data_IF_362272090592
#
_entry.id   IF_362272090592
#
_cell.length_a   1.000
_cell.length_b   1.000
_cell.length_c   1.000
_cell.angle_alpha   90.00
_cell.angle_beta   90.00
_cell.angle_gamma   90.00
#
_symmetry.space_group_name_H-M   'P 1'
#
loop_
_entity.id
_entity.type
_entity.pdbx_description
1 polymer ?
#
# COMPACT_ATOMS: atom_id res chain seq x y z
N UNK A 1 -27.43 -6.41 11.63
CA UNK A 1 -25.91 -6.86 12.37
C UNK A 1 -25.49 -6.92 13.36
N UNK A 2 -25.51 -7.99 14.17
CA UNK A 2 -24.05 -7.35 15.44
C UNK A 2 -23.01 -7.06 14.89
N UNK A 3 -22.59 -6.00 14.94
CA UNK A 3 -21.02 -5.98 15.07
C UNK A 3 -20.21 -6.14 16.04
N UNK A 4 -18.85 -6.95 15.71
CA UNK A 4 -17.79 -6.78 16.60
C UNK A 4 -17.50 -5.79 17.61
N UNK A 5 -17.08 -5.30 18.45
CA UNK A 5 -16.90 -3.81 19.43
C UNK A 5 -15.27 -4.01 19.04
N UNK A 6 -14.74 -2.99 18.76
CA UNK A 6 -12.93 -2.85 18.43
C UNK A 6 -11.99 -3.51 19.16
N UNK A 7 -12.55 -3.14 20.84
CA UNK A 7 -11.89 -4.00 21.91
C UNK A 7 -11.92 -5.38 22.19
N UNK A 8 -12.52 -6.23 21.63
CA UNK A 8 -13.21 -7.71 21.54
C UNK A 8 -11.85 -8.37 22.08
N UNK A 9 -11.61 -8.85 22.78
CA UNK A 9 -10.65 -10.00 23.12
C UNK A 9 -10.02 -10.65 21.58
N UNK A 10 -8.46 -11.03 21.22
CA UNK A 10 -7.68 -11.36 20.47
C UNK A 10 -8.21 -13.08 20.97
N UNK A 11 -8.16 -14.18 20.23
CA UNK A 11 -8.06 -15.29 20.54
C UNK A 11 -6.86 -16.13 19.78
N UNK A 12 -6.28 -17.08 20.63
CA UNK A 12 -4.97 -17.79 19.86
C UNK A 12 -5.92 -18.87 18.77
N UNK A 13 -6.82 -19.22 18.72
CA UNK A 13 -7.18 -19.88 17.52
C UNK A 13 -7.46 -19.85 16.54
N UNK A 14 -7.62 -17.92 16.62
CA UNK A 14 -8.01 -17.44 15.25
C UNK A 14 -7.11 -16.30 14.86
N UNK A 15 -7.41 -15.76 13.64
CA UNK A 15 -7.04 -14.66 13.33
C UNK A 15 -7.83 -13.39 12.88
N UNK A 16 -6.88 -12.50 13.57
CA UNK A 16 -7.84 -11.00 12.70
C UNK A 16 -7.18 -10.15 12.37
N UNK A 17 -7.82 -9.70 11.09
CA UNK A 17 -7.46 -9.24 10.42
C UNK A 17 -8.07 -7.70 10.48
N UNK A 18 -7.38 -6.86 9.92
CA UNK A 18 -7.74 -5.23 10.60
C UNK A 18 -7.69 -5.11 9.08
N UNK A 19 -8.72 -4.60 8.42
CA UNK A 19 -9.15 -3.71 6.98
C UNK A 19 -9.01 -2.32 6.79
N UNK A 20 -7.98 -1.95 5.60
CA UNK A 20 -8.45 -0.70 5.62
C UNK A 20 -8.18 -0.41 4.12
N UNK A 21 -8.05 0.85 3.53
CA UNK A 21 -8.13 1.21 2.21
C UNK A 21 -8.10 2.62 1.68
N UNK A 22 -7.56 3.18 0.64
CA UNK A 22 -8.24 4.64 0.24
C UNK A 22 -7.71 5.86 1.46
N UNK A 23 -6.23 5.22 1.49
CA UNK A 23 -6.06 6.25 2.82
C UNK A 23 -5.20 7.52 2.38
N UNK A 24 -4.92 7.52 1.14
CA UNK A 24 -4.32 8.69 0.41
C UNK A 24 -3.49 9.19 0.64
N UNK A 25 -3.00 8.96 1.38
CA UNK A 25 -1.77 9.69 1.85
C UNK A 25 -2.08 10.59 2.99
N UNK A 26 -2.93 9.71 3.76
CA UNK A 26 -3.43 10.36 5.05
C UNK A 26 -3.93 9.37 5.92
N UNK A 27 -2.68 8.03 5.80
CA UNK A 27 -2.91 7.26 6.59
C UNK A 27 -2.56 7.25 8.04
N UNK A 28 -1.18 8.31 8.38
CA UNK A 28 -1.21 8.44 9.74
C UNK A 28 -1.96 9.28 10.56
N UNK A 29 -3.39 9.70 9.87
CA UNK A 29 -4.97 10.13 10.73
C UNK A 29 -5.45 9.29 11.20
N UNK A 30 -5.20 7.85 10.85
CA UNK A 30 -6.36 7.05 11.27
C UNK A 30 -5.38 6.04 12.52
N UNK A 31 -4.71 6.24 12.67
CA UNK A 31 -3.29 5.50 13.61
C UNK A 31 -3.96 5.11 14.89
N UNK A 32 -4.58 5.87 15.62
CA UNK A 32 -5.09 5.96 16.63
C UNK A 32 -6.58 5.01 17.00
N UNK A 33 -7.21 4.86 15.43
CA UNK A 33 -8.02 4.39 15.68
C UNK A 33 -8.42 2.94 15.29
N UNK A 34 -6.67 2.40 14.68
CA UNK A 34 -6.66 1.27 14.44
C UNK A 34 -6.92 0.18 15.72
N UNK A 35 -7.81 -0.77 15.55
CA UNK A 35 -7.65 -1.72 16.83
C UNK A 35 -6.63 -3.08 16.76
N UNK A 36 -6.61 -3.64 17.93
CA UNK A 36 -5.76 -4.55 17.97
C UNK A 36 -5.98 -6.03 16.95
N UNK A 37 -5.01 -6.03 16.44
CA UNK A 37 -5.20 -7.47 15.53
C UNK A 37 -4.15 -8.11 14.74
N UNK A 38 -3.62 -9.06 14.29
CA UNK A 38 -2.91 -10.02 13.89
C UNK A 38 -2.07 -9.57 12.14
N UNK A 39 -2.79 -9.81 11.92
CA UNK A 39 -2.45 -8.82 10.19
C UNK A 39 -3.56 -7.42 9.74
N UNK A 40 -2.81 -6.64 9.07
CA UNK A 40 -3.02 -6.03 8.80
C UNK A 40 -3.92 -5.98 6.66
N UNK A 41 -4.53 -4.83 6.76
CA UNK A 41 -4.33 -5.32 4.76
C UNK A 41 -5.29 -3.65 4.64
N UNK A 42 -4.25 -3.37 3.90
CA UNK A 42 -4.69 -2.29 2.73
C UNK A 42 -4.70 -2.48 1.45
N UNK A 43 -5.80 -2.49 0.87
CA UNK A 43 -6.46 -2.49 -0.10
C UNK A 43 -6.29 -1.82 -1.23
N UNK A 44 -5.52 -0.88 -1.02
CA UNK A 44 -5.01 0.12 -2.26
C UNK A 44 -5.40 1.83 -1.94
N UNK A 45 -4.92 2.40 -2.91
CA UNK A 45 -4.56 3.88 -2.71
C UNK A 45 -4.20 4.55 -1.21
N UNK A 46 -3.29 3.90 -0.92
CA UNK A 46 -2.42 4.26 0.07
C UNK A 46 -1.84 5.85 0.05
N UNK A 47 -1.36 5.94 -1.40
CA UNK A 47 -1.06 7.32 -1.96
C UNK A 47 -2.71 8.39 -2.35
N UNK A 48 -1.64 9.36 -2.91
CA UNK A 48 -2.53 10.24 -3.93
C UNK A 48 -1.90 10.05 -5.57
N UNK A 49 -0.72 9.98 -5.70
CA UNK A 49 -0.12 10.06 -7.07
C UNK A 49 0.85 8.95 -7.44
N UNK A 50 1.05 8.26 -6.13
CA UNK A 50 2.21 7.11 -6.62
C UNK A 50 3.92 8.37 -6.49
N UNK A 51 3.69 9.15 -5.58
CA UNK A 51 5.10 9.83 -5.47
C UNK A 51 6.09 9.41 -4.42
N UNK A 52 7.43 8.90 -4.90
CA UNK A 52 8.34 8.51 -3.77
C UNK A 52 7.95 8.82 -2.81
N UNK A 53 7.84 10.10 -1.82
CA UNK A 53 7.82 10.41 -0.96
C UNK A 53 6.53 10.07 -0.08
N UNK A 54 5.79 9.94 -0.64
CA UNK A 54 4.19 9.44 0.01
C UNK A 54 3.79 7.94 0.49
N UNK A 55 5.13 7.28 -0.63
CA UNK A 55 5.30 5.85 -0.76
C UNK A 55 6.39 5.39 0.32
N UNK A 56 7.12 6.38 0.57
CA UNK A 56 8.12 6.18 1.76
C UNK A 56 7.34 6.79 2.97
N UNK A 57 6.50 7.74 3.09
CA UNK A 57 5.71 7.94 4.58
C UNK A 57 4.70 6.74 4.94
N UNK A 58 3.97 6.36 4.04
CA UNK A 58 3.09 5.07 3.61
C UNK A 58 3.91 3.91 4.47
N UNK A 59 5.28 3.97 3.83
CA UNK A 59 6.46 2.89 4.59
C UNK A 59 6.57 2.95 5.73
N UNK A 60 6.89 4.24 6.57
CA UNK A 60 7.28 4.52 7.47
C UNK A 60 6.19 4.27 8.55
N UNK A 61 4.75 4.82 8.16
CA UNK A 61 3.27 4.79 8.74
C UNK A 61 3.37 3.32 8.92
N UNK A 62 3.48 2.42 8.42
CA UNK A 62 3.43 1.01 8.17
C UNK A 62 4.42 0.25 9.43
N UNK A 63 5.39 0.54 9.11
CA UNK A 63 6.38 0.39 10.18
C UNK A 63 6.64 0.62 11.53
N UNK A 64 5.25 1.98 12.24
CA UNK A 64 5.03 2.14 13.61
C UNK A 64 4.18 1.28 14.07
N UNK A 65 3.40 0.12 12.79
CA UNK A 65 1.98 -0.25 13.55
C UNK A 65 2.40 -1.30 14.23
N UNK A 66 1.73 -2.08 15.62
CA UNK A 66 1.84 -3.24 16.23
C UNK A 66 1.94 -4.70 15.85
N UNK A 67 0.99 -4.26 14.07
CA UNK A 67 0.64 -5.61 13.55
C UNK A 67 2.02 -6.61 13.24
N UNK A 68 2.14 -8.04 13.47
CA UNK A 68 2.70 -8.86 13.10
C UNK A 68 3.03 -8.90 11.42
N UNK A 69 1.86 -9.06 10.67
CA UNK A 69 1.98 -9.08 9.28
C UNK A 69 1.52 -7.70 8.82
N UNK A 70 1.76 -7.28 7.56
CA UNK A 70 0.84 -6.22 7.10
C UNK A 70 1.27 -6.59 5.33
N UNK A 71 -0.03 -6.36 4.74
CA UNK A 71 -0.13 -6.92 3.08
C UNK A 71 -1.07 -5.89 2.37
N UNK A 72 -0.23 -5.38 1.33
CA UNK A 72 -0.85 -4.18 0.72
C UNK A 72 -0.46 -4.47 -0.86
N UNK A 73 -2.13 -4.18 -1.39
CA UNK A 73 -1.91 -4.05 -2.84
C UNK A 73 -1.65 -2.29 -3.29
N UNK A 74 -1.37 -2.59 -4.07
CA UNK A 74 -1.90 -0.66 -5.28
C UNK A 74 -3.37 -0.76 -5.60
N UNK A 75 -3.48 0.62 -5.75
CA UNK A 75 -4.81 1.08 -6.22
C UNK A 75 -4.32 1.47 -7.68
N UNK A 76 -5.76 2.01 -8.02
CA UNK A 76 -5.31 3.67 -9.31
C UNK A 76 -4.45 4.37 -8.85
N UNK A 77 -4.14 5.17 -7.35
CA UNK A 77 -3.92 6.12 -7.31
C UNK A 77 -2.17 5.90 -7.35
N UNK A 78 -1.52 4.30 -7.30
CA UNK A 78 0.09 4.19 -7.25
C UNK A 78 0.10 4.54 -8.36
N UNK A 79 0.31 5.27 -9.24
CA UNK A 79 0.28 5.77 -10.86
C UNK A 79 1.74 5.10 -11.17
N UNK A 80 2.90 5.06 -10.06
CA UNK A 80 4.47 5.19 -10.33
C UNK A 80 4.73 3.70 -10.24
N UNK A 81 3.54 2.86 -9.61
CA UNK A 81 3.44 1.05 -9.63
C UNK A 81 3.14 0.53 -11.59
N UNK A 82 2.31 1.42 -11.95
CA UNK A 82 1.62 1.10 -13.42
C UNK A 82 3.08 0.97 -14.26
N UNK A 83 3.59 -0.23 -14.94
CA UNK A 83 4.36 -0.30 -15.99
C UNK A 83 4.44 0.16 -17.16
N UNK A 84 2.83 0.43 -17.70
CA UNK A 84 2.13 1.23 -18.77
C UNK A 84 2.14 2.89 -18.52
N UNK A 85 1.76 3.00 -17.35
CA UNK A 85 2.01 4.30 -16.70
C UNK A 85 3.54 5.11 -17.33
N UNK A 86 4.48 4.35 -16.66
CA UNK A 86 6.07 4.95 -16.48
C UNK A 86 6.86 4.47 -17.69
N UNK A 87 5.97 4.13 -18.60
CA UNK A 87 6.60 4.11 -20.47
C UNK A 87 6.08 5.16 -20.96
N UNK A 88 5.30 5.20 -20.91
CA UNK A 88 4.75 6.83 -21.66
C UNK A 88 5.17 7.80 -21.64
N UNK A 89 5.57 8.08 -23.49
CA UNK A 89 6.72 8.75 -23.51
C UNK A 89 5.76 10.50 -23.32
N UNK A 90 6.22 11.59 -23.06
CA UNK A 90 6.15 12.36 -22.54
C UNK A 90 4.77 13.12 -23.65
N UNK A 91 4.97 13.08 -24.77
CA UNK A 91 3.28 13.06 -25.25
C UNK A 91 1.98 13.10 -24.67
N UNK A 92 1.58 11.85 -23.82
CA UNK A 92 0.59 12.22 -23.20
C UNK A 92 0.58 12.68 -21.92
N UNK A 93 1.41 13.61 -21.46
CA UNK A 93 1.14 14.79 -20.90
C UNK A 93 -0.13 15.73 -20.86
N UNK A 94 -0.70 15.75 -22.35
CA UNK A 94 -1.84 16.16 -22.60
C UNK A 94 -2.95 15.80 -22.43
N UNK A 95 -3.10 14.39 -22.10
CA UNK A 95 -4.41 14.09 -21.67
C UNK A 95 -4.67 14.17 -20.36
N UNK A 96 -6.32 15.00 -20.61
CA UNK A 96 -6.89 15.40 -19.54
C UNK A 96 -7.50 14.34 -18.14
N UNK A 97 -6.16 14.04 -17.56
CA UNK A 97 -6.28 13.45 -16.15
C UNK A 97 -5.74 14.22 -15.14
N UNK A 98 -6.48 14.35 -14.22
CA UNK A 98 -6.53 15.47 -12.71
C UNK A 98 -5.74 14.69 -11.90
N UNK A 99 -4.91 13.45 -11.81
CA UNK A 99 -3.38 12.48 -11.05
C UNK A 99 -2.67 12.61 -12.31
N UNK A 100 -1.49 13.15 -11.78
CA UNK A 100 -0.32 13.33 -12.29
C UNK A 100 1.09 12.95 -11.75
N UNK A 101 1.60 12.49 -12.45
CA UNK A 101 3.24 12.10 -11.84
C UNK A 101 4.15 12.17 -13.09
N UNK A 102 5.39 13.15 -12.52
CA UNK A 102 6.38 12.96 -14.17
C UNK A 102 7.23 11.72 -13.94
N UNK A 103 6.86 10.33 -15.02
CA UNK A 103 8.11 9.36 -14.81
C UNK A 103 9.49 9.88 -15.10
N UNK A 104 9.95 10.74 -15.89
CA UNK A 104 11.23 10.83 -15.44
C UNK A 104 12.09 11.40 -14.20
N UNK A 105 11.31 11.86 -13.12
CA UNK A 105 11.28 12.74 -12.12
C UNK A 105 11.53 10.93 -10.77
N UNK A 106 10.70 10.34 -11.33
CA UNK A 106 10.63 8.77 -10.48
C UNK A 106 11.50 8.18 -10.57
N UNK A 107 12.12 7.66 -12.11
CA UNK A 107 12.69 7.24 -12.85
C UNK A 107 14.57 7.33 -12.28
N UNK A 108 14.37 8.45 -12.43
CA UNK A 108 15.68 9.76 -11.91
C UNK A 108 16.12 9.05 -10.63
N UNK A 109 14.57 9.27 -9.30
CA UNK A 109 14.42 9.21 -8.15
C UNK A 109 15.51 7.31 -8.02
N UNK A 110 14.30 6.70 -8.51
CA UNK A 110 15.13 4.95 -8.38
C UNK A 110 16.23 5.12 -8.84
N UNK A 111 17.01 5.48 -10.06
CA UNK A 111 18.25 5.09 -10.47
C UNK A 111 19.39 5.73 -8.97
N UNK A 112 19.35 6.93 -8.54
CA UNK A 112 19.85 8.04 -7.31
C UNK A 112 19.33 6.71 -6.11
N UNK A 113 18.58 6.38 -5.50
CA UNK A 113 18.08 5.13 -4.59
C UNK A 113 18.99 3.51 -5.35
N UNK A 114 19.16 3.44 -6.32
CA UNK A 114 19.53 2.58 -6.56
C UNK A 114 18.75 1.09 -6.15
N UNK A 115 17.83 1.47 -6.91
CA UNK A 115 16.00 0.53 -6.21
C UNK A 115 15.44 0.53 -7.77
N UNK A 116 15.15 -1.15 -8.66
CA UNK A 116 14.47 -0.76 -9.57
C UNK A 116 13.43 -1.06 -9.48
N UNK A 117 12.50 -0.75 -8.76
CA UNK A 117 11.13 -0.50 -8.43
C UNK A 117 10.59 0.09 -7.32
N UNK A 118 9.43 1.00 -7.05
CA UNK A 118 8.37 1.53 -6.39
C UNK A 118 8.30 0.59 -5.48
N UNK A 119 7.64 -0.28 -5.53
CA UNK A 119 7.71 -1.56 -4.80
C UNK A 119 8.75 -1.62 -3.70
N UNK A 120 9.94 -1.67 -4.28
CA UNK A 120 11.07 -1.99 -3.06
C UNK A 120 10.75 -1.26 -1.57
N UNK A 121 10.46 -0.04 -2.48
CA UNK A 121 10.68 1.22 -0.84
C UNK A 121 9.75 0.62 0.03
N UNK A 122 8.75 -0.82 -0.05
CA UNK A 122 7.41 -1.28 0.93
C UNK A 122 7.97 -2.21 1.49
N UNK A 123 8.84 -1.82 2.46
CA UNK A 123 9.96 -2.49 3.27
C UNK A 123 9.26 -2.93 4.58
N UNK A 124 8.22 -2.43 5.21
CA UNK A 124 7.58 -3.01 6.40
C UNK A 124 6.29 -3.62 6.10
N UNK A 125 5.76 -4.21 4.75
CA UNK A 125 4.82 -4.88 4.11
C UNK A 125 5.06 -6.30 3.26
N UNK A 126 4.15 -6.73 3.30
CA UNK A 126 4.47 -7.81 1.91
C UNK A 126 3.47 -7.38 1.05
N UNK A 127 4.08 -6.51 0.13
CA UNK A 127 3.28 -6.23 -1.80
C UNK A 127 3.06 -7.78 -1.97
N UNK A 128 1.34 -7.85 -2.18
CA UNK A 128 1.71 -8.51 -3.83
C UNK A 128 0.45 -7.72 -4.72
N UNK A 129 1.24 -8.41 -6.05
CA UNK A 129 0.38 -8.00 -7.29
C UNK A 129 0.56 -9.51 -8.10
N UNK A 130 -0.91 -9.84 -8.07
CA UNK A 130 -0.82 -10.94 -8.82
C UNK A 130 -0.25 -12.42 -8.56
N UNK A 131 -0.44 -12.51 -6.86
CA UNK A 131 0.40 -12.81 -6.24
C UNK A 131 -0.42 -13.46 -5.44
N UNK A 132 0.16 -14.12 -4.39
CA UNK A 132 -0.38 -14.84 -3.05
C UNK A 132 0.34 -14.93 -1.78
N UNK A 133 0.48 -15.34 -0.85
CA UNK A 133 1.34 -15.27 0.15
C UNK A 133 0.59 -16.09 1.29
N UNK A 134 1.36 -17.24 1.88
CA UNK A 134 0.66 -18.19 3.20
C UNK A 134 0.73 -17.13 4.39
N UNK A 135 0.20 -17.01 5.36
CA UNK A 135 0.10 -16.13 6.67
C UNK A 135 -0.52 -16.66 7.23
N UNK A 136 -0.01 -17.16 9.13
CA UNK A 136 -1.28 -17.75 9.44
C UNK A 136 -1.58 -19.12 9.18
N UNK A 137 -1.11 -19.33 7.95
CA UNK A 137 -1.79 -20.76 7.50
C UNK A 137 -2.76 -20.56 6.38
N UNK A 138 -3.12 -18.91 6.35
CA UNK A 138 -3.81 -19.05 5.28
C UNK A 138 -3.79 -18.18 4.36
N UNK A 139 -3.60 -18.76 2.57
CA UNK A 139 -3.63 -17.94 1.55
C UNK A 139 -4.27 -16.76 1.18
N UNK A 140 -3.57 -15.77 0.83
CA UNK A 140 -4.17 -14.94 0.73
C UNK A 140 -3.53 -14.51 -0.65
N UNK A 141 -4.45 -13.57 -1.73
CA UNK A 141 -4.03 -13.14 -2.97
C UNK A 141 -3.63 -12.04 -3.20
N UNK A 142 -3.29 -11.35 -3.36
CA UNK A 142 -3.82 -9.57 -4.06
C UNK A 142 -3.24 -9.63 -5.48
N UNK A 143 -4.79 -8.83 -6.04
CA UNK A 143 -4.27 -8.03 -7.21
C UNK A 143 -4.54 -6.81 -6.89
N UNK A 144 -3.76 -5.68 -8.11
CA UNK A 144 -4.16 -4.67 -7.94
C UNK A 144 -5.67 -4.21 -8.76
N UNK A 145 -6.07 -2.61 -8.73
CA UNK A 145 -7.04 -2.28 -9.94
C UNK A 145 -6.49 -2.18 -10.87
#
# INVERSE_FOLDING_TARGET
MDTLPLHTPLYSDRVRFVCISDTHAQAEKIRTDLPPGDVLIHAGDFTNTGTPNEVMQFNAFLGKLPYRHKIVIAGNHELSFDPHYMTLEEKRLELDCPIRINPIAVKDFLEKKGVSSMKELLTNCVYLEDSEVTICGLRIYGSPW
#
